data_IF_785723824635
#
_entry.id   IF_785723824635
#
_cell.length_a   1.000
_cell.length_b   1.000
_cell.length_c   1.000
_cell.angle_alpha   90.00
_cell.angle_beta   90.00
_cell.angle_gamma   90.00
#
_symmetry.space_group_name_H-M   'P 1'
#
loop_
_entity.id
_entity.type
_entity.pdbx_description
1 polymer ?
#
# COMPACT_ATOMS: atom_id res chain seq x y z
N UNK A 1 -8.38 -25.42 -8.09
CA UNK A 1 -8.45 -24.07 -7.85
C UNK A 1 -8.71 -23.81 -6.14
N UNK A 2 -7.71 -23.84 -5.64
CA UNK A 2 -7.98 -23.60 -3.71
C UNK A 2 -8.17 -21.85 -3.83
N UNK A 3 -9.09 -22.06 -3.12
CA UNK A 3 -9.19 -20.23 -2.88
C UNK A 3 -7.75 -19.88 -2.26
N UNK A 4 -6.83 -18.54 -2.26
CA UNK A 4 -5.89 -18.03 -1.76
C UNK A 4 -6.30 -18.40 -0.48
N UNK A 5 -4.82 -18.52 0.51
CA UNK A 5 -4.91 -18.51 1.82
C UNK A 5 -5.17 -16.54 2.42
N UNK A 6 -5.94 -16.20 3.47
CA UNK A 6 -6.76 -14.76 3.47
C UNK A 6 -5.89 -14.04 4.10
N UNK A 7 -4.16 -14.43 4.39
CA UNK A 7 -3.13 -13.60 4.11
C UNK A 7 -2.20 -13.18 3.00
N UNK A 8 -2.40 -14.34 1.80
CA UNK A 8 -2.51 -14.20 0.31
C UNK A 8 -3.15 -13.12 -0.12
N UNK A 9 -4.40 -13.25 0.15
CA UNK A 9 -5.34 -12.55 0.00
C UNK A 9 -4.79 -11.12 0.21
N UNK A 10 -5.09 -11.04 1.50
CA UNK A 10 -4.60 -9.85 2.05
C UNK A 10 -3.39 -8.80 1.37
N UNK A 11 -2.42 -9.12 1.15
CA UNK A 11 -1.17 -8.89 0.39
C UNK A 11 -1.56 -8.88 -0.87
N UNK A 12 -2.56 -9.44 -1.86
CA UNK A 12 -2.51 -9.13 -3.04
C UNK A 12 -3.80 -7.57 -3.22
N UNK A 13 -4.81 -7.72 -2.46
CA UNK A 13 -5.31 -5.95 -1.74
C UNK A 13 -4.25 -4.67 -1.83
N UNK A 14 -3.19 -5.44 -0.91
CA UNK A 14 -2.54 -3.85 -0.67
C UNK A 14 -1.56 -4.04 -1.67
N UNK A 15 -1.37 -4.93 -2.69
CA UNK A 15 -0.65 -4.66 -4.21
C UNK A 15 -1.15 -4.05 -5.21
N UNK A 16 -2.64 -4.66 -5.08
CA UNK A 16 -3.25 -3.69 -6.32
C UNK A 16 -4.09 -2.44 -5.67
N UNK A 17 -3.92 -2.22 -4.23
CA UNK A 17 -4.15 -0.95 -4.21
C UNK A 17 -3.24 0.54 -3.92
N UNK A 18 -1.28 -0.04 -4.13
CA UNK A 18 -0.92 0.28 -4.77
C UNK A 18 -0.72 0.92 -5.95
N UNK A 19 -0.68 -0.53 -6.95
CA UNK A 19 -0.49 -0.46 -8.37
C UNK A 19 -1.81 0.42 -9.36
N UNK A 20 -2.97 0.86 -8.37
CA UNK A 20 -3.99 1.29 -9.07
C UNK A 20 -4.50 2.97 -8.59
N UNK A 21 -4.71 2.70 -7.13
CA UNK A 21 -4.75 4.13 -6.81
C UNK A 21 -3.76 5.10 -6.48
N UNK A 22 -2.52 4.16 -6.11
CA UNK A 22 -2.04 5.56 -5.41
C UNK A 22 -0.58 5.75 -6.57
N UNK A 23 -0.07 4.56 -7.35
CA UNK A 23 0.47 4.56 -8.82
C UNK A 23 1.37 6.15 -8.94
N UNK A 24 2.37 6.46 -8.12
CA UNK A 24 2.86 8.17 -8.34
C UNK A 24 3.64 8.15 -9.80
N UNK A 25 4.22 7.00 -10.16
CA UNK A 25 4.97 6.86 -11.01
C UNK A 25 4.03 6.30 -12.89
N UNK A 26 3.03 6.56 -12.43
CA UNK A 26 2.24 5.38 -13.44
C UNK A 26 2.39 4.49 -14.22
N UNK A 27 2.91 3.21 -13.26
CA UNK A 27 3.25 1.87 -13.79
C UNK A 27 2.33 0.99 -14.25
N UNK A 28 0.95 0.96 -13.11
CA UNK A 28 0.21 0.06 -12.70
C UNK A 28 -0.35 -0.33 -13.83
N UNK A 29 -0.13 0.35 -15.61
CA UNK A 29 -1.06 -0.50 -16.72
C UNK A 29 0.19 -1.87 -16.88
N UNK A 30 1.56 -1.70 -16.56
CA UNK A 30 2.22 -2.74 -17.54
C UNK A 30 2.13 -4.04 -17.02
N UNK A 31 1.77 -4.81 -17.14
CA UNK A 31 1.89 -5.99 -16.26
C UNK A 31 3.28 -6.65 -15.95
N UNK A 32 3.96 -6.45 -16.33
CA UNK A 32 5.82 -6.12 -16.21
C UNK A 32 5.92 -5.73 -14.86
N UNK A 33 5.39 -4.32 -14.36
CA UNK A 33 6.25 -4.05 -13.18
C UNK A 33 4.96 -3.76 -12.61
N UNK A 34 3.94 -5.22 -12.04
CA UNK A 34 2.59 -5.32 -10.88
C UNK A 34 3.95 -5.16 -9.94
N UNK A 35 4.88 -5.77 -9.64
CA UNK A 35 6.04 -5.82 -8.28
C UNK A 35 6.79 -4.85 -8.17
N UNK A 36 6.99 -3.63 -8.89
CA UNK A 36 8.13 -2.99 -8.48
C UNK A 36 7.07 -1.96 -6.84
N UNK A 37 6.42 -1.86 -6.73
CA UNK A 37 5.84 -1.74 -5.33
C UNK A 37 5.91 -2.54 -4.30
N UNK A 38 6.38 -4.30 -4.66
CA UNK A 38 6.16 -4.98 -3.57
C UNK A 38 6.96 -4.60 -2.35
N UNK A 39 8.12 -4.11 -2.79
CA UNK A 39 9.52 -3.80 -2.01
C UNK A 39 9.20 -2.70 -0.76
N UNK A 40 7.80 -2.18 -0.96
CA UNK A 40 7.07 -1.28 0.28
C UNK A 40 6.30 -2.19 0.85
N UNK A 41 5.47 -2.77 0.04
CA UNK A 41 3.95 -3.52 0.89
C UNK A 41 5.02 -4.13 2.41
N UNK A 42 6.20 -4.61 2.66
CA UNK A 42 6.67 -5.16 3.88
C UNK A 42 6.84 -4.11 5.20
N UNK A 43 7.50 -2.86 4.38
CA UNK A 43 7.15 -2.05 5.24
C UNK A 43 5.36 -1.05 5.60
N UNK A 44 4.77 -1.74 4.75
CA UNK A 44 3.56 -1.15 4.99
C UNK A 44 2.75 -2.54 6.13
N UNK A 45 3.16 -3.58 6.33
CA UNK A 45 3.02 -4.77 7.06
C UNK A 45 3.42 -4.74 8.35
N UNK A 46 4.93 -3.43 8.53
CA UNK A 46 5.39 -3.53 9.86
C UNK A 46 4.50 -2.84 10.24
N UNK A 47 4.14 -1.66 9.58
CA UNK A 47 3.11 -0.33 10.23
C UNK A 47 1.78 -1.10 11.31
N UNK A 48 1.58 -1.94 9.93
CA UNK A 48 -0.05 -2.72 10.73
C UNK A 48 0.20 -3.87 11.58
N UNK A 49 1.39 -3.87 12.11
CA UNK A 49 1.48 -4.72 13.06
C UNK A 49 1.90 -4.24 14.30
N UNK A 50 2.26 -2.91 13.95
CA UNK A 50 2.61 -2.25 15.43
C UNK A 50 1.12 -2.12 16.47
N UNK A 51 1.59 -2.06 17.19
CA UNK A 51 0.24 -1.21 18.27
C UNK A 51 -0.30 -0.30 18.14
N UNK A 52 0.52 1.00 17.30
CA UNK A 52 -0.07 2.26 17.01
C UNK A 52 -0.08 2.11 15.75
N UNK A 53 -0.68 0.88 15.32
CA UNK A 53 -0.74 1.10 13.60
C UNK A 53 -2.35 2.27 13.08
N UNK A 54 -2.05 3.17 12.63
CA UNK A 54 -2.96 4.15 12.20
C UNK A 54 -3.07 4.65 10.84
N UNK A 55 -3.96 5.04 10.11
CA UNK A 55 -4.21 5.74 8.84
C UNK A 55 -3.16 6.84 8.73
N UNK A 56 -3.21 7.72 9.71
CA UNK A 56 -1.90 8.58 9.51
C UNK A 56 -0.19 8.34 9.38
N UNK A 57 0.27 7.14 10.07
CA UNK A 57 1.29 6.18 10.12
C UNK A 57 1.45 5.98 8.58
N UNK A 58 0.42 5.11 7.84
CA UNK A 58 0.67 4.58 6.67
C UNK A 58 0.61 5.83 5.50
N UNK A 59 0.02 7.04 5.55
CA UNK A 59 0.22 7.94 5.00
C UNK A 59 1.57 8.52 4.96
N UNK A 60 1.96 8.47 6.23
CA UNK A 60 3.21 9.64 6.29
C UNK A 60 4.14 8.39 5.80
N UNK A 61 4.53 7.39 5.88
CA UNK A 61 5.03 6.41 5.14
C UNK A 61 5.03 6.16 3.29
N UNK A 62 4.00 6.37 2.88
CA UNK A 62 3.48 6.68 1.39
C UNK A 62 4.15 8.02 0.84
N UNK A 63 3.77 9.18 1.89
CA UNK A 63 4.64 10.65 1.83
C UNK A 63 6.18 10.38 1.59
N UNK A 64 6.72 9.76 2.55
CA UNK A 64 8.16 9.32 2.80
C UNK A 64 8.84 8.74 1.18
N UNK A 65 8.25 7.65 0.92
CA UNK A 65 8.23 7.28 -0.16
C UNK A 65 8.37 7.86 -1.50
N UNK A 66 7.19 8.52 -1.79
CA UNK A 66 7.33 9.36 -2.67
C UNK A 66 8.54 10.88 -2.86
N UNK A 67 8.41 11.30 -1.41
CA UNK A 67 9.88 12.09 -1.62
C UNK A 67 10.55 11.75 -1.71
N UNK A 68 10.86 11.23 -0.69
CA UNK A 68 12.87 10.77 -0.46
C UNK A 68 13.08 9.04 -0.98
N UNK A 69 12.42 8.04 -1.17
CA UNK A 69 12.52 7.47 -2.24
C UNK A 69 12.78 7.63 -3.86
N UNK A 70 11.34 8.47 -4.50
CA UNK A 70 11.14 7.95 -5.55
C UNK A 70 11.58 9.70 -6.01
N UNK A 71 11.44 10.98 -5.12
CA UNK A 71 12.02 12.65 -5.63
C UNK A 71 10.93 13.10 -6.15
N UNK A 72 9.57 12.58 -5.86
CA UNK A 72 8.37 13.26 -6.44
C UNK A 72 7.94 14.25 -5.54
N UNK A 73 7.03 15.23 -6.26
CA UNK A 73 6.53 16.04 -4.80
C UNK A 73 5.01 14.88 -3.99
N UNK A 74 5.13 14.90 -2.67
CA UNK A 74 4.35 14.73 -2.26
C UNK A 74 3.08 14.73 -2.28
N UNK A 75 1.90 13.89 -3.09
CA UNK A 75 0.52 14.14 -3.01
C UNK A 75 -0.40 13.59 -1.38
N UNK A 76 -0.18 14.45 -0.65
CA UNK A 76 -1.06 14.15 0.62
C UNK A 76 -1.93 13.59 0.67
N UNK A 77 -3.17 14.19 -0.66
CA UNK A 77 -4.55 13.60 -0.58
C UNK A 77 -4.51 12.64 -0.90
N UNK A 78 -4.32 12.15 -1.82
CA UNK A 78 -3.61 10.88 -2.74
C UNK A 78 -3.74 9.82 -1.82
N UNK A 79 -2.02 10.14 -1.15
CA UNK A 79 -1.54 9.48 -0.13
C UNK A 79 -3.24 8.84 1.29
N UNK A 80 -2.90 9.95 1.64
CA UNK A 80 -4.49 9.64 2.49
C UNK A 80 -5.28 8.84 2.25
N UNK A 81 -6.15 9.19 1.10
CA UNK A 81 -7.12 8.15 0.63
C UNK A 81 -6.41 6.25 0.37
N UNK A 82 -5.66 6.51 -0.37
CA UNK A 82 -4.34 5.20 -0.26
C UNK A 82 -4.60 4.80 1.29
N UNK A 83 -4.51 5.71 1.69
CA UNK A 83 -3.68 4.76 3.48
C UNK A 83 -5.31 4.47 4.09
N UNK A 84 -6.12 5.39 3.96
CA UNK A 84 -7.57 5.30 4.41
C UNK A 84 -8.02 3.24 3.48
N UNK A 85 -7.85 3.02 2.41
CA UNK A 85 -8.06 1.74 1.51
C UNK A 85 -7.64 1.04 2.28
N UNK A 86 -6.22 1.12 2.57
CA UNK A 86 -5.09 -0.15 3.11
C UNK A 86 -5.50 -0.15 4.40
N UNK A 87 -6.26 0.35 5.13
CA UNK A 87 -6.60 0.60 6.77
C UNK A 87 -8.02 -0.43 6.88
N UNK A 88 -9.00 -0.39 5.51
CA UNK A 88 -10.05 -0.79 5.23
C UNK A 88 -10.07 -2.43 5.20
N UNK A 89 -8.54 -3.07 3.92
CA UNK A 89 -7.86 -4.15 3.92
C UNK A 89 -7.76 -4.57 5.25
N UNK A 90 -6.92 -4.07 6.01
CA UNK A 90 -6.71 -4.64 7.28
C UNK A 90 -7.55 -4.57 8.31
N UNK A 91 -8.75 -4.39 8.27
CA UNK A 91 -9.71 -4.22 9.46
C UNK A 91 -10.78 -5.19 8.64
N UNK A 92 -10.40 -5.94 7.27
CA UNK A 92 -11.30 -7.18 7.19
C UNK A 92 -10.06 -7.84 7.01
N UNK A 93 -9.20 -7.70 7.11
CA UNK A 93 -8.41 -8.60 7.28
C UNK A 93 -8.21 -9.59 8.74
N UNK A 94 -8.05 -8.61 10.07
CA UNK A 94 -8.49 -9.29 11.05
C UNK A 94 -9.75 -9.24 11.64
N UNK A 95 -11.18 -9.30 10.77
CA UNK A 95 -12.42 -9.34 11.26
C UNK A 95 -13.24 -10.55 11.37
#
# INVERSE_FOLDING_TARGET
MTQPDPAEQFILNIRQTLNHDWNPISVGNSPELQDEYDSYIDGLLDILDDENASIDALKDYLLIIENEQMGLEPDSNKAQKVAEKLWQHFERFIA
#
